data_IF_395127933658
#
_entry.id   IF_395127933658
#
_cell.length_a   1.000
_cell.length_b   1.000
_cell.length_c   1.000
_cell.angle_alpha   90.00
_cell.angle_beta   90.00
_cell.angle_gamma   90.00
#
_symmetry.space_group_name_H-M   'P 1'
#
loop_
_entity.id
_entity.type
_entity.pdbx_description
1 polymer ?
#
# COMPACT_ATOMS: atom_id res chain seq x y z
N UNK A 1 23.20 -20.48 10.69
CA UNK A 1 23.14 -19.19 10.49
C UNK A 1 21.83 -18.15 10.31
N UNK A 2 21.11 -17.74 11.17
CA UNK A 2 19.48 -17.61 11.10
C UNK A 2 19.83 -15.88 10.21
N UNK A 3 19.82 -15.50 9.42
CA UNK A 3 19.51 -14.59 8.41
C UNK A 3 18.45 -14.41 7.82
N UNK A 4 17.95 -13.33 8.03
CA UNK A 4 16.56 -12.79 7.28
C UNK A 4 16.80 -12.57 5.93
N UNK A 5 15.76 -11.64 5.23
CA UNK A 5 15.97 -11.63 3.77
C UNK A 5 17.11 -10.24 3.80
N UNK A 6 18.20 -10.23 3.55
CA UNK A 6 19.21 -9.13 3.11
C UNK A 6 19.57 -8.66 2.17
N UNK A 7 20.22 -7.47 1.49
CA UNK A 7 20.31 -7.12 0.31
C UNK A 7 21.02 -5.47 0.33
N UNK A 8 21.25 -5.15 -0.95
CA UNK A 8 22.00 -3.47 -0.85
C UNK A 8 20.24 -2.77 -0.98
N UNK A 9 20.32 -1.13 -0.61
CA UNK A 9 19.53 -0.39 -0.58
C UNK A 9 20.07 0.72 -0.86
N UNK A 10 20.47 1.61 -1.79
CA UNK A 10 21.03 2.66 -1.83
C UNK A 10 22.57 2.51 -1.33
N UNK A 11 23.27 1.21 -1.65
CA UNK A 11 24.82 1.49 -1.22
C UNK A 11 25.06 0.69 0.32
N UNK A 12 23.18 0.80 1.07
CA UNK A 12 24.07 0.10 2.57
C UNK A 12 23.47 -1.20 2.15
N UNK A 13 24.46 -2.49 2.95
CA UNK A 13 23.66 -3.61 2.92
C UNK A 13 22.81 -4.30 4.29
N UNK A 14 21.29 -3.97 4.07
CA UNK A 14 20.35 -4.40 4.94
C UNK A 14 20.27 -5.52 5.10
N UNK A 15 20.25 -6.32 6.36
CA UNK A 15 20.09 -7.23 7.07
C UNK A 15 18.77 -7.85 7.01
N UNK A 16 17.99 -7.10 7.01
CA UNK A 16 16.36 -7.68 7.55
C UNK A 16 15.41 -6.72 6.35
N UNK A 17 14.30 -7.51 6.18
CA UNK A 17 13.46 -7.10 5.63
C UNK A 17 12.83 -5.34 6.30
N UNK A 18 12.58 -5.70 7.40
CA UNK A 18 12.14 -4.91 8.54
C UNK A 18 12.89 -3.56 8.27
N UNK A 19 14.36 -3.77 8.61
CA UNK A 19 15.73 -2.55 8.49
C UNK A 19 15.00 -2.10 6.80
N UNK A 20 15.05 -2.76 5.38
CA UNK A 20 14.48 -2.11 4.24
C UNK A 20 13.61 -1.59 4.00
N UNK A 21 12.46 -1.75 4.98
CA UNK A 21 11.27 -0.83 4.89
C UNK A 21 10.96 0.49 6.13
N UNK A 22 11.89 0.41 7.09
CA UNK A 22 12.22 1.50 7.61
C UNK A 22 12.88 2.68 6.66
N UNK A 23 14.31 1.82 6.23
CA UNK A 23 14.97 2.76 5.22
C UNK A 23 13.65 3.32 4.72
N UNK A 24 13.24 2.42 3.33
CA UNK A 24 12.09 2.86 2.55
C UNK A 24 11.20 3.97 3.40
N UNK A 25 10.39 4.32 4.15
CA UNK A 25 9.49 5.08 5.22
C UNK A 25 10.63 6.60 5.29
N UNK A 26 11.86 6.38 5.56
CA UNK A 26 13.14 7.45 5.89
C UNK A 26 13.52 8.05 4.67
N UNK A 27 13.22 7.59 3.37
CA UNK A 27 13.78 8.23 2.30
C UNK A 27 12.65 8.64 1.42
N UNK A 28 10.88 8.55 1.61
CA UNK A 28 9.69 8.52 1.51
C UNK A 28 9.50 10.11 2.17
N UNK A 29 10.32 10.38 2.92
CA UNK A 29 10.38 11.63 3.82
C UNK A 29 11.27 12.62 3.75
N UNK A 30 12.06 12.62 3.06
CA UNK A 30 13.41 12.97 2.86
C UNK A 30 14.11 13.08 4.48
N UNK A 31 14.43 12.14 5.45
CA UNK A 31 15.08 12.18 6.62
C UNK A 31 16.16 11.43 6.40
N UNK A 32 17.59 12.26 6.78
CA UNK A 32 18.93 12.16 6.38
C UNK A 32 18.85 10.98 7.48
N UNK A 33 19.88 9.55 7.08
CA UNK A 33 19.89 8.33 7.77
C UNK A 33 21.34 8.04 7.33
N UNK A 34 21.60 7.42 8.33
CA UNK A 34 23.29 6.05 8.07
C UNK A 34 22.78 4.95 8.76
N UNK A 35 23.20 4.16 8.43
CA UNK A 35 23.15 3.29 8.87
C UNK A 35 24.81 1.68 9.22
N UNK A 36 24.30 1.31 10.45
CA UNK A 36 25.48 0.59 11.18
C UNK A 36 26.72 1.65 11.29
N UNK A 37 26.72 2.87 11.75
CA UNK A 37 27.83 3.61 11.23
C UNK A 37 28.78 3.13 12.68
N UNK A 38 28.47 3.42 13.42
CA UNK A 38 29.11 2.92 15.05
C UNK A 38 28.62 1.73 15.65
N UNK A 39 29.85 1.68 16.83
CA UNK A 39 29.52 0.70 17.98
C UNK A 39 29.58 1.37 18.89
N UNK A 40 28.75 0.50 20.05
CA UNK A 40 29.11 0.74 21.35
C UNK A 40 29.40 -0.31 21.95
N UNK A 41 29.66 -0.23 23.24
CA UNK A 41 30.57 -0.98 24.59
C UNK A 41 28.89 -1.05 24.97
N UNK A 42 28.53 -2.33 25.47
CA UNK A 42 27.58 -2.42 26.33
C UNK A 42 27.77 -3.82 26.75
N UNK A 43 27.71 -3.86 28.27
CA UNK A 43 28.36 -4.98 29.41
C UNK A 43 29.63 -5.23 28.93
N UNK A 44 30.61 -4.99 28.50
CA UNK A 44 31.76 -5.71 28.06
C UNK A 44 31.74 -6.81 26.01
N UNK A 45 30.54 -6.07 25.69
CA UNK A 45 30.17 -6.48 24.30
C UNK A 45 29.57 -5.65 23.36
N UNK A 46 30.36 -5.88 22.14
CA UNK A 46 30.10 -4.63 20.97
C UNK A 46 28.79 -4.36 20.70
N UNK A 47 27.93 -3.57 20.42
CA UNK A 47 26.43 -3.83 19.99
C UNK A 47 26.84 -2.62 19.09
N UNK A 48 25.95 -3.21 18.29
CA UNK A 48 25.86 -2.25 16.59
C UNK A 48 24.76 -2.10 16.25
N UNK A 49 23.66 -0.83 16.40
CA UNK A 49 22.47 -0.52 16.45
C UNK A 49 22.03 -0.19 14.70
N UNK A 50 21.40 -0.20 14.54
CA UNK A 50 20.92 -0.53 12.69
C UNK A 50 20.83 0.67 11.92
N UNK A 51 20.52 2.36 12.47
CA UNK A 51 20.41 3.12 11.92
C UNK A 51 20.98 4.51 13.07
N UNK A 52 21.39 5.49 12.29
CA UNK A 52 21.63 6.56 12.80
C UNK A 52 21.77 7.84 12.49
N UNK A 53 21.11 9.30 13.45
CA UNK A 53 20.61 10.14 12.79
C UNK A 53 21.55 11.33 13.74
N UNK A 54 22.30 12.10 12.45
CA UNK A 54 23.08 13.19 12.93
C UNK A 54 22.44 14.70 12.67
N UNK A 55 22.61 15.60 13.61
CA UNK A 55 22.09 17.09 13.32
C UNK A 55 23.04 18.12 12.34
N UNK A 56 22.50 19.20 12.03
CA UNK A 56 23.16 19.67 11.25
C UNK A 56 25.16 19.99 11.45
N UNK A 57 25.29 19.96 12.19
CA UNK A 57 26.49 20.00 12.70
C UNK A 57 27.54 18.59 12.97
N UNK A 58 26.66 17.64 12.76
CA UNK A 58 27.58 16.22 12.11
C UNK A 58 27.60 15.79 13.59
N UNK A 59 26.66 15.91 14.54
CA UNK A 59 26.53 15.03 15.59
C UNK A 59 25.65 14.66 15.88
N UNK A 60 26.15 13.17 16.29
CA UNK A 60 25.04 11.95 16.52
C UNK A 60 24.07 12.54 17.83
N UNK A 61 22.38 12.17 17.35
CA UNK A 61 21.50 12.94 17.81
C UNK A 61 20.67 11.61 18.34
N UNK A 62 20.19 10.64 17.21
CA UNK A 62 19.61 9.76 17.56
C UNK A 62 20.08 8.31 17.17
N UNK A 63 20.09 7.13 17.52
CA UNK A 63 20.20 6.17 17.26
C UNK A 63 18.35 5.25 16.90
N UNK A 64 18.33 4.34 15.82
CA UNK A 64 17.17 3.35 15.83
C UNK A 64 17.53 1.96 15.59
N UNK A 65 16.77 1.29 16.48
CA UNK A 65 17.01 -0.24 16.24
C UNK A 65 15.59 -0.86 15.82
N UNK A 66 15.93 -2.02 15.25
CA UNK A 66 14.69 -2.29 14.30
C UNK A 66 14.39 -3.89 14.58
N UNK A 67 13.45 -3.99 15.05
CA UNK A 67 13.32 -5.52 15.90
C UNK A 67 12.18 -6.26 15.32
N UNK A 68 12.18 -7.88 15.26
CA UNK A 68 10.80 -8.57 14.80
C UNK A 68 9.57 -8.63 15.96
N UNK A 69 8.65 -9.42 15.75
CA UNK A 69 7.72 -9.59 16.60
C UNK A 69 8.26 -10.45 17.92
N UNK A 70 9.09 -10.99 18.12
CA UNK A 70 9.95 -11.40 18.98
C UNK A 70 10.82 -10.84 20.04
N UNK A 71 9.60 -11.15 21.16
CA UNK A 71 9.48 -10.08 22.69
C UNK A 71 10.57 -10.52 23.39
N UNK A 72 11.44 -11.22 23.58
CA UNK A 72 12.50 -11.35 24.34
C UNK A 72 13.64 -10.89 23.83
N UNK A 73 13.41 -10.98 22.01
CA UNK A 73 14.73 -9.87 21.37
C UNK A 73 14.70 -8.14 21.54
N UNK A 74 12.99 -7.68 21.89
CA UNK A 74 12.75 -6.92 22.05
C UNK A 74 13.20 -6.38 23.74
N UNK A 75 12.87 -7.10 24.69
CA UNK A 75 13.57 -6.79 25.84
C UNK A 75 14.44 -6.62 25.74
N UNK A 76 15.33 -7.65 24.96
CA UNK A 76 17.18 -7.59 25.45
C UNK A 76 17.76 -6.27 24.41
N UNK A 77 16.59 -5.84 23.47
CA UNK A 77 17.29 -4.85 22.79
C UNK A 77 17.09 -3.40 23.34
N UNK A 78 15.81 -3.48 24.00
CA UNK A 78 16.06 -2.27 25.01
C UNK A 78 16.31 -2.03 26.40
N UNK A 79 17.03 -3.07 26.76
CA UNK A 79 18.06 -2.95 27.94
C UNK A 79 19.43 -2.19 27.59
N UNK A 80 19.37 -2.78 26.20
CA UNK A 80 20.82 -2.57 25.57
C UNK A 80 20.47 -0.88 25.15
N UNK A 81 19.57 -0.52 24.97
CA UNK A 81 19.49 0.82 24.34
C UNK A 81 19.23 2.18 25.36
N UNK A 82 18.66 1.18 26.47
CA UNK A 82 18.79 2.36 27.89
C UNK A 82 19.95 2.62 28.80
N UNK A 83 20.84 1.24 28.86
CA UNK A 83 22.37 1.14 28.81
C UNK A 83 23.37 2.40 28.17
N UNK A 84 23.03 2.17 26.58
CA UNK A 84 23.20 3.30 25.70
C UNK A 84 23.04 4.98 25.77
N UNK A 85 21.50 5.22 25.92
CA UNK A 85 21.09 6.18 26.37
C UNK A 85 21.63 6.89 27.96
N UNK A 86 22.13 6.18 28.78
CA UNK A 86 22.39 6.35 30.20
C UNK A 86 23.74 6.84 30.01
N UNK A 87 24.36 6.29 29.31
CA UNK A 87 26.28 6.06 29.13
C UNK A 87 26.42 7.15 28.18
N UNK A 88 25.84 7.05 26.71
CA UNK A 88 25.99 7.78 25.60
C UNK A 88 25.25 9.46 25.61
N UNK A 89 24.70 9.41 26.41
CA UNK A 89 23.45 10.28 26.61
C UNK A 89 22.57 11.09 25.15
N UNK A 90 22.62 9.53 24.25
CA UNK A 90 22.14 9.84 22.82
C UNK A 90 20.59 8.91 23.14
N UNK A 91 19.71 9.57 22.60
CA UNK A 91 18.23 9.90 22.08
C UNK A 91 18.17 7.88 21.12
N UNK A 92 17.42 7.35 21.86
CA UNK A 92 17.48 5.84 21.54
C UNK A 92 16.12 5.37 21.29
N UNK A 93 15.64 5.02 20.30
CA UNK A 93 14.30 4.13 19.78
C UNK A 93 14.64 2.64 19.40
N UNK A 94 13.36 2.28 19.82
CA UNK A 94 13.20 0.96 19.19
C UNK A 94 12.20 0.33 18.36
N UNK A 95 12.25 0.38 17.21
CA UNK A 95 11.15 0.13 16.22
C UNK A 95 10.99 -1.58 15.94
N UNK A 96 9.66 -1.91 16.11
CA UNK A 96 9.83 -3.44 16.20
C UNK A 96 8.36 -3.41 14.96
N UNK A 97 8.04 -4.65 14.86
CA UNK A 97 7.01 -4.96 13.59
C UNK A 97 5.55 -4.55 13.58
N UNK A 98 5.15 -3.83 15.22
CA UNK A 98 3.98 -3.46 15.41
C UNK A 98 4.23 -1.78 15.19
N UNK A 99 5.49 -1.08 15.76
CA UNK A 99 5.38 0.06 15.42
C UNK A 99 5.62 0.13 13.57
N UNK A 100 6.48 -0.35 13.26
CA UNK A 100 6.34 -0.68 11.56
C UNK A 100 5.33 -0.44 11.03
N UNK A 101 4.06 -1.42 11.86
CA UNK A 101 2.69 -1.30 10.83
C UNK A 101 2.21 0.19 10.99
N UNK A 102 2.26 0.70 12.48
CA UNK A 102 1.90 2.05 12.88
C UNK A 102 2.41 2.78 11.91
N UNK A 103 3.56 2.73 11.48
CA UNK A 103 4.01 3.97 10.56
C UNK A 103 3.57 3.91 9.11
N UNK A 104 3.25 2.44 8.63
CA UNK A 104 2.61 2.06 7.11
C UNK A 104 1.53 2.31 6.89
N UNK A 105 0.74 3.00 8.08
CA UNK A 105 -0.56 3.23 8.73
C UNK A 105 -0.93 5.00 7.09
N UNK A 106 0.34 5.69 7.51
CA UNK A 106 0.54 7.08 6.89
C UNK A 106 0.46 6.97 5.54
N UNK A 107 1.47 5.51 5.08
CA UNK A 107 2.53 5.35 4.00
C UNK A 107 1.58 5.27 2.97
N UNK A 108 1.71 5.73 1.63
CA UNK A 108 0.89 5.44 0.19
C UNK A 108 0.97 4.24 0.24
N UNK A 109 1.66 3.31 0.67
CA UNK A 109 2.48 1.96 -0.09
C UNK A 109 2.37 0.79 1.64
N UNK A 110 1.54 -0.19 1.29
CA UNK A 110 1.70 -0.61 3.05
C UNK A 110 2.76 -1.90 2.90
N UNK A 111 3.18 -2.08 4.03
CA UNK A 111 4.24 -2.84 4.41
C UNK A 111 4.39 -4.01 4.01
N UNK A 112 3.54 -4.42 3.55
CA UNK A 112 3.71 -5.70 2.77
C UNK A 112 4.51 -5.85 1.55
N UNK A 113 3.78 -5.00 1.18
CA UNK A 113 4.00 -4.18 -0.43
C UNK A 113 5.71 -3.74 -0.47
N UNK A 114 5.94 -3.70 0.32
CA UNK A 114 7.51 -2.84 0.50
C UNK A 114 8.58 -4.23 0.55
N UNK A 115 7.74 -4.95 2.18
CA UNK A 115 9.04 -6.20 1.82
C UNK A 115 8.26 -7.28 1.04
N UNK A 116 7.48 -7.12 0.13
CA UNK A 116 7.69 -8.26 -1.05
C UNK A 116 8.31 -7.52 -1.86
N UNK A 117 8.07 -6.19 -2.17
CA UNK A 117 9.42 -6.05 -3.21
C UNK A 117 10.51 -6.10 -2.88
N UNK A 118 11.02 -5.91 -1.69
CA UNK A 118 12.42 -6.58 -1.12
C UNK A 118 12.89 -7.75 -1.48
N UNK A 119 12.17 -8.79 -1.11
CA UNK A 119 11.69 -10.31 -1.07
C UNK A 119 12.54 -10.39 -2.88
N UNK A 120 11.83 -9.90 -3.75
CA UNK A 120 11.89 -10.37 -5.30
C UNK A 120 12.59 -9.14 -6.12
N UNK A 121 13.22 -8.22 -5.01
CA UNK A 121 14.29 -7.77 -5.89
C UNK A 121 15.36 -8.32 -6.00
N UNK A 122 15.57 -8.00 -7.14
CA UNK A 122 17.32 -8.57 -7.58
C UNK A 122 18.74 -7.88 -6.99
N UNK A 123 18.49 -6.81 -5.94
CA UNK A 123 19.15 -6.13 -5.33
C UNK A 123 18.96 -7.32 -3.57
N UNK A 124 18.12 -8.27 -3.36
CA UNK A 124 18.48 -9.30 -2.69
C UNK A 124 18.96 -10.21 -2.57
N UNK A 125 20.36 -10.08 -2.14
CA UNK A 125 21.39 -11.08 -1.84
C UNK A 125 21.06 -12.62 -1.20
N UNK A 126 20.28 -12.30 -0.13
CA UNK A 126 20.10 -13.68 0.80
C UNK A 126 18.24 -13.95 0.58
N UNK A 127 18.29 -15.12 -0.16
CA UNK A 127 16.76 -15.52 -0.30
C UNK A 127 15.94 -16.29 1.00
N UNK A 128 15.55 -16.58 1.62
CA UNK A 128 14.73 -18.02 2.65
C UNK A 128 13.30 -18.14 2.29
N UNK A 129 12.97 -17.99 0.57
CA UNK A 129 11.91 -18.52 0.13
C UNK A 129 12.05 -20.37 0.93
N UNK A 130 10.59 -20.19 1.01
CA UNK A 130 10.43 -22.12 1.57
C UNK A 130 10.01 -23.27 0.42
N UNK A 131 9.44 -22.60 -0.83
CA UNK A 131 9.22 -23.27 -1.96
C UNK A 131 9.27 -22.17 -3.50
N UNK A 132 9.17 -23.02 -4.23
CA UNK A 132 9.38 -22.01 -5.47
C UNK A 132 10.74 -21.85 -5.97
N UNK A 133 11.31 -20.95 -6.96
CA UNK A 133 12.44 -21.06 -7.73
C UNK A 133 13.39 -20.05 -6.99
N UNK A 134 13.22 -19.62 -5.99
CA UNK A 134 14.01 -18.62 -4.55
C UNK A 134 14.21 -19.71 -3.22
N UNK A 135 14.29 -20.75 -3.60
CA UNK A 135 14.53 -21.38 -2.87
C UNK A 135 15.43 -22.33 -2.95
N UNK A 136 16.48 -22.49 -1.88
CA UNK A 136 18.16 -22.56 -2.44
C UNK A 136 17.93 -24.52 -2.59
N UNK A 137 17.09 -24.91 -2.48
CA UNK A 137 16.87 -26.28 -2.66
C UNK A 137 15.78 -26.74 -4.47
N UNK A 138 15.30 -25.23 -4.48
CA UNK A 138 15.14 -25.46 -6.09
C UNK A 138 15.40 -25.97 -6.71
N UNK A 139 15.09 -27.23 -7.28
CA UNK A 139 15.36 -27.63 -8.73
C UNK A 139 16.21 -28.94 -8.10
N UNK A 140 17.04 -28.53 -6.84
CA UNK A 140 17.41 -29.98 -6.01
C UNK A 140 16.68 -31.51 -5.97
N UNK A 141 17.09 -32.51 -6.82
CA UNK A 141 16.67 -33.87 -6.30
C UNK A 141 17.05 -34.71 -5.47
N UNK A 142 16.56 -35.10 -4.29
CA UNK A 142 16.87 -36.43 -3.74
C UNK A 142 17.77 -37.53 -4.40
N UNK A 143 18.85 -37.68 -3.84
CA UNK A 143 19.31 -38.99 -4.58
C UNK A 143 18.45 -40.73 -4.11
N UNK A 144 18.50 -41.26 -4.70
CA UNK A 144 17.57 -42.68 -4.83
C UNK A 144 17.87 -42.99 -3.00
N UNK A 145 19.31 -43.00 -2.74
CA UNK A 145 19.85 -43.53 -1.40
C UNK A 145 19.10 -42.45 -0.45
N UNK A 146 19.13 -41.39 -0.98
CA UNK A 146 17.95 -40.78 0.51
C UNK A 146 16.77 -41.11 0.33
N UNK A 147 16.06 -40.88 -0.84
CA UNK A 147 14.86 -41.50 -0.99
C UNK A 147 14.18 -42.51 0.00
N UNK A 148 15.69 -43.80 -0.34
CA UNK A 148 15.21 -45.18 0.27
C UNK A 148 15.51 -44.47 2.20
N UNK A 149 16.58 -44.23 2.77
CA UNK A 149 16.72 -43.57 3.87
C UNK A 149 15.79 -43.06 4.97
N UNK A 150 15.09 -42.24 3.96
CA UNK A 150 13.85 -41.28 4.62
C UNK A 150 12.61 -42.12 4.08
N UNK A 151 12.66 -43.00 3.55
CA UNK A 151 11.51 -43.73 3.54
C UNK A 151 11.59 -44.57 3.95
N UNK A 152 12.90 -45.10 4.51
CA UNK A 152 13.02 -46.34 6.24
C UNK A 152 12.58 -45.60 7.02
N UNK A 153 12.96 -44.79 7.68
CA UNK A 153 12.91 -43.74 8.89
C UNK A 153 11.56 -44.04 8.54
N UNK A 154 10.59 -42.64 7.81
CA UNK A 154 9.26 -42.65 7.98
C UNK A 154 8.54 -44.26 8.31
N UNK A 155 8.56 -45.24 7.78
CA UNK A 155 8.78 -46.88 8.22
C UNK A 155 8.79 -47.04 9.45
N UNK A 156 9.80 -47.13 10.03
CA UNK A 156 10.45 -47.37 11.59
C UNK A 156 9.35 -45.99 12.91
N UNK A 157 9.39 -44.89 12.13
CA UNK A 157 8.44 -43.48 13.02
C UNK A 157 7.03 -44.62 12.73
N UNK A 158 6.59 -45.00 11.56
CA UNK A 158 5.09 -45.98 11.73
C UNK A 158 4.73 -47.27 12.86
N UNK A 159 5.79 -47.94 12.39
CA UNK A 159 5.46 -49.03 13.00
C UNK A 159 6.10 -48.79 14.84
N UNK A 160 7.03 -48.17 15.00
CA UNK A 160 6.36 -47.91 16.33
C UNK A 160 5.54 -46.97 17.21
N UNK A 161 5.39 -47.23 18.73
CA UNK A 161 4.27 -45.95 19.43
C UNK A 161 5.05 -44.54 19.51
N UNK A 162 6.23 -44.57 19.15
CA UNK A 162 6.48 -42.86 18.96
C UNK A 162 5.85 -41.74 19.54
N UNK A 163 6.13 -40.59 20.10
CA UNK A 163 5.64 -39.57 20.46
C UNK A 163 5.40 -38.74 19.01
N UNK A 164 6.32 -39.15 18.04
CA UNK A 164 5.96 -38.85 16.61
C UNK A 164 4.91 -38.93 16.13
N UNK A 165 4.83 -40.54 16.01
CA UNK A 165 3.36 -41.31 15.90
C UNK A 165 1.94 -40.61 16.23
N UNK A 166 1.93 -40.34 17.53
CA UNK A 166 0.93 -40.26 18.61
C UNK A 166 0.84 -38.80 18.14
N UNK A 167 1.09 -37.53 17.88
CA UNK A 167 1.16 -36.38 17.21
C UNK A 167 0.37 -35.96 15.94
N UNK A 168 1.34 -37.12 15.03
CA UNK A 168 0.60 -37.30 13.34
C UNK A 168 -0.57 -38.20 13.28
N UNK A 169 -0.96 -38.96 14.05
CA UNK A 169 -2.21 -39.40 14.50
C UNK A 169 -3.40 -38.67 15.06
N UNK A 170 -3.26 -37.67 15.71
CA UNK A 170 -3.94 -36.81 16.09
C UNK A 170 -4.17 -35.54 15.37
N UNK A 171 -2.52 -35.00 15.02
CA UNK A 171 -3.06 -34.00 14.00
C UNK A 171 -3.64 -34.40 12.47
N UNK A 172 -3.48 -35.45 12.17
CA UNK A 172 -4.93 -36.58 11.45
C UNK A 172 -6.59 -36.43 11.59
N UNK A 173 -6.23 -36.44 12.85
CA UNK A 173 -8.15 -36.29 13.59
C UNK A 173 -8.16 -35.18 13.40
N UNK A 174 -7.44 -34.16 13.55
CA UNK A 174 -7.98 -32.74 13.77
C UNK A 174 -7.79 -32.16 12.57
N UNK A 175 -6.59 -32.84 11.39
CA UNK A 175 -6.79 -32.11 10.04
C UNK A 175 -7.99 -32.74 9.01
N UNK A 176 -9.40 -32.83 9.57
CA UNK A 176 -10.61 -33.27 8.76
C UNK A 176 -10.61 -34.65 7.99
N UNK A 177 -9.50 -35.89 8.44
CA UNK A 177 -10.13 -37.35 8.21
C UNK A 177 -11.50 -37.74 9.05
N UNK A 178 -11.92 -37.04 10.20
CA UNK A 178 -12.68 -36.85 10.67
C UNK A 178 -14.16 -36.01 10.44
N UNK A 179 -13.58 -35.30 9.41
CA UNK A 179 -14.66 -34.59 8.94
C UNK A 179 -15.72 -35.08 7.55
N UNK A 180 -14.97 -36.44 6.96
CA UNK A 180 -15.43 -36.76 5.92
C UNK A 180 -16.96 -37.24 6.57
N UNK A 181 -18.45 -36.54 6.35
CA UNK A 181 -19.53 -36.36 6.62
C UNK A 181 -20.35 -36.02 7.60
N UNK A 182 -19.43 -34.59 7.84
CA UNK A 182 -20.14 -33.59 8.86
C UNK A 182 -20.98 -32.70 7.88
N UNK A 183 -21.79 -32.53 8.25
CA UNK A 183 -23.15 -31.51 7.91
C UNK A 183 -22.43 -29.79 7.35
N UNK A 184 -22.53 -30.41 6.29
CA UNK A 184 -21.55 -28.89 5.68
C UNK A 184 -22.80 -27.93 6.57
N UNK A 185 -22.04 -26.76 7.02
CA UNK A 185 -22.81 -25.52 7.13
C UNK A 185 -24.29 -25.15 6.26
N UNK A 186 -24.95 -25.02 7.03
CA UNK A 186 -26.52 -24.91 6.82
C UNK A 186 -26.60 -23.61 5.76
N UNK A 187 -27.40 -24.24 4.91
CA UNK A 187 -27.48 -23.47 3.36
C UNK A 187 -29.21 -23.23 3.30
N UNK A 188 -29.22 -21.68 2.80
CA UNK A 188 -30.69 -21.24 2.81
C UNK A 188 -30.73 -21.13 0.92
N UNK A 189 -32.20 -21.23 0.41
CA UNK A 189 -32.35 -20.13 -0.80
C UNK A 189 -32.52 -18.52 -0.34
N UNK A 190 -31.64 -17.97 -1.29
CA UNK A 190 -32.30 -16.29 -1.08
C UNK A 190 -32.29 -15.93 -2.44
N UNK A 191 -33.01 -14.62 -2.62
CA UNK A 191 -33.28 -13.99 -3.91
C UNK A 191 -32.27 -12.94 -4.10
N UNK A 192 -31.68 -13.26 -5.61
CA UNK A 192 -30.99 -12.06 -5.52
C UNK A 192 -31.10 -10.27 -5.61
N UNK A 193 -30.72 -9.70 -5.07
CA UNK A 193 -31.27 -8.29 -4.97
C UNK A 193 -31.23 -7.40 -6.33
N UNK A 194 -31.08 -7.81 -7.47
CA UNK A 194 -30.88 -7.10 -8.52
C UNK A 194 -31.49 -8.24 -9.90
N UNK A 195 -31.25 -8.94 -10.07
CA UNK A 195 -31.97 -10.39 -10.60
C UNK A 195 -33.59 -10.84 -10.37
N UNK A 196 -33.42 -11.21 -8.77
CA UNK A 196 -34.50 -11.55 -8.26
C UNK A 196 -34.37 -13.66 -8.04
N UNK A 197 -32.91 -13.46 -9.06
CA UNK A 197 -32.94 -15.02 -9.06
C UNK A 197 -32.38 -15.79 -8.02
N UNK A 198 -33.12 -16.93 -7.89
CA UNK A 198 -32.55 -17.39 -6.71
C UNK A 198 -31.25 -18.32 -6.56
N UNK A 199 -30.44 -18.15 -5.53
CA UNK A 199 -29.34 -18.60 -5.66
C UNK A 199 -29.06 -19.36 -3.95
N UNK A 200 -28.61 -20.50 -3.89
CA UNK A 200 -27.92 -21.30 -2.34
C UNK A 200 -26.38 -20.38 -1.91
N UNK A 201 -26.75 -20.24 -0.92
CA UNK A 201 -25.71 -19.21 0.11
C UNK A 201 -25.75 -20.56 1.35
N UNK A 202 -24.46 -19.98 2.30
CA UNK A 202 -24.26 -20.44 3.67
C UNK A 202 -25.34 -19.60 4.36
N UNK A 203 -25.93 -20.02 5.62
CA UNK A 203 -27.11 -19.29 6.21
C UNK A 203 -26.40 -17.58 7.30
N UNK A 204 -24.73 -18.28 7.19
CA UNK A 204 -23.78 -16.99 7.49
C UNK A 204 -23.47 -16.01 6.92
N UNK A 205 -23.67 -16.31 5.16
CA UNK A 205 -22.98 -15.59 4.35
C UNK A 205 -23.84 -14.18 4.34
N UNK A 206 -22.84 -13.34 4.21
CA UNK A 206 -23.78 -11.76 3.58
C UNK A 206 -23.78 -11.45 2.15
N UNK A 207 -23.75 -12.46 1.06
CA UNK A 207 -23.78 -12.76 0.05
C UNK A 207 -25.57 -12.04 -0.38
N UNK A 208 -25.58 -11.09 -0.94
CA UNK A 208 -26.85 -10.50 -1.50
C UNK A 208 -27.21 -10.69 -2.85
N UNK A 209 -26.47 -11.41 -3.86
CA UNK A 209 -26.71 -11.27 -5.24
C UNK A 209 -26.04 -12.95 -5.84
N UNK A 210 -26.45 -12.94 -6.70
CA UNK A 210 -26.61 -14.62 -7.25
C UNK A 210 -25.22 -15.03 -7.83
N UNK A 211 -24.45 -13.77 -8.26
CA UNK A 211 -22.86 -14.09 -8.82
C UNK A 211 -22.06 -12.35 -8.79
N UNK A 212 -21.07 -12.66 -9.09
CA UNK A 212 -20.30 -11.80 -9.16
C UNK A 212 -20.75 -10.34 -10.82
N UNK A 213 -21.49 -10.73 -11.28
CA UNK A 213 -21.97 -10.12 -12.45
C UNK A 213 -23.14 -9.92 -11.91
N UNK A 214 -23.99 -9.88 -11.38
CA UNK A 214 -24.53 -9.55 -10.21
C UNK A 214 -24.47 -8.14 -9.56
N UNK A 215 -23.59 -8.30 -8.70
CA UNK A 215 -23.39 -8.20 -7.88
C UNK A 215 -22.13 -6.69 -8.54
N UNK A 216 -21.53 -6.89 -9.76
CA UNK A 216 -20.83 -5.73 -10.69
C UNK A 216 -21.21 -4.92 -11.28
N UNK A 217 -22.58 -5.16 -12.33
CA UNK A 217 -23.28 -4.43 -12.46
C UNK A 217 -24.33 -3.38 -11.77
N UNK A 218 -24.57 -3.77 -10.13
CA UNK A 218 -24.83 -2.83 -9.36
C UNK A 218 -24.03 -1.72 -8.77
N UNK A 219 -22.51 -2.36 -8.66
CA UNK A 219 -21.33 -1.41 -8.12
C UNK A 219 -21.04 -0.71 -9.69
N UNK A 220 -21.41 -0.62 -10.42
CA UNK A 220 -20.92 0.14 -11.72
C UNK A 220 -21.99 0.99 -11.93
N UNK A 221 -23.36 0.73 -11.70
CA UNK A 221 -24.62 1.78 -11.52
C UNK A 221 -24.13 2.56 -10.69
N UNK A 222 -23.97 2.36 -8.95
CA UNK A 222 -23.22 3.13 -8.40
C UNK A 222 -22.96 4.08 -8.40
N UNK A 223 -21.58 3.69 -9.31
CA UNK A 223 -20.32 4.73 -9.44
C UNK A 223 -20.60 5.53 -10.17
N UNK A 224 -21.30 5.00 -11.35
CA UNK A 224 -21.89 5.76 -12.41
C UNK A 224 -22.98 7.20 -12.20
N UNK A 225 -23.75 6.68 -11.25
CA UNK A 225 -24.78 7.75 -10.62
C UNK A 225 -23.79 8.90 -9.93
N UNK A 226 -22.82 8.12 -9.10
CA UNK A 226 -22.06 9.07 -8.06
C UNK A 226 -21.21 9.77 -9.11
N UNK A 227 -20.61 9.27 -10.25
CA UNK A 227 -19.80 10.01 -11.07
C UNK A 227 -21.09 11.02 -11.59
N UNK A 228 -22.07 10.88 -11.83
CA UNK A 228 -23.03 11.90 -13.03
C UNK A 228 -22.81 13.15 -11.81
N UNK A 229 -23.60 12.75 -10.75
CA UNK A 229 -23.68 13.58 -9.57
C UNK A 229 -22.70 14.91 -9.04
N UNK A 230 -21.40 14.08 -9.05
CA UNK A 230 -20.05 15.10 -8.77
C UNK A 230 -19.68 15.86 -10.16
N UNK A 231 -19.99 15.48 -11.50
CA UNK A 231 -19.81 15.91 -12.80
C UNK A 231 -21.05 17.10 -13.09
N UNK A 232 -22.04 16.82 -12.54
CA UNK A 232 -22.81 18.07 -12.60
C UNK A 232 -22.84 19.25 -11.51
N UNK A 233 -22.09 18.59 -10.31
CA UNK A 233 -21.73 19.75 -9.47
C UNK A 233 -20.82 20.99 -9.85
N UNK A 234 -19.24 19.78 -10.52
CA UNK A 234 -18.47 20.30 -11.14
C UNK A 234 -18.95 21.29 -12.23
N UNK A 235 -19.69 21.05 -12.87
CA UNK A 235 -19.90 21.64 -14.34
C UNK A 235 -20.59 22.95 -14.00
N UNK A 236 -22.06 23.18 -12.64
CA UNK A 236 -22.44 24.42 -12.33
C UNK A 236 -21.26 25.13 -11.72
N UNK A 237 -20.31 24.64 -11.29
CA UNK A 237 -18.97 25.13 -10.39
C UNK A 237 -18.21 26.24 -11.54
N UNK A 238 -18.03 25.79 -12.24
CA UNK A 238 -17.18 25.97 -13.87
C UNK A 238 -17.91 26.85 -14.02
N UNK A 239 -19.50 27.26 -14.51
CA UNK A 239 -19.82 28.19 -15.36
C UNK A 239 -20.23 28.82 -14.50
N UNK A 240 -19.97 29.09 -13.06
CA UNK A 240 -20.69 29.50 -12.03
C UNK A 240 -19.08 30.93 -12.35
N UNK A 241 -18.25 29.85 -12.00
CA UNK A 241 -16.57 30.32 -12.00
C UNK A 241 -16.23 31.71 -13.47
N UNK A 242 -16.70 30.61 -14.65
CA UNK A 242 -16.45 31.91 -15.51
C UNK A 242 -17.37 32.69 -15.79
N UNK A 243 -18.58 33.25 -15.14
CA UNK A 243 -19.78 33.86 -15.39
C UNK A 243 -18.48 35.05 -14.33
N UNK A 244 -18.79 34.44 -12.96
CA UNK A 244 -17.56 35.74 -11.98
C UNK A 244 -15.97 36.17 -12.85
N UNK A 245 -15.25 34.92 -13.24
CA UNK A 245 -14.10 35.61 -13.83
C UNK A 245 -14.53 36.25 -15.27
N UNK A 246 -15.50 35.97 -16.34
CA UNK A 246 -15.67 37.15 -16.84
C UNK A 246 -15.86 38.87 -16.51
N UNK A 247 -16.63 38.59 -15.18
CA UNK A 247 -17.16 39.97 -14.45
C UNK A 247 -16.25 40.69 -14.40
N UNK A 248 -15.44 40.25 -14.06
CA UNK A 248 -13.73 40.86 -13.35
C UNK A 248 -12.95 41.19 -13.73
N UNK A 249 -12.96 40.81 -15.32
CA UNK A 249 -11.88 40.47 -16.35
C UNK A 249 -12.77 41.08 -17.51
N UNK A 250 -13.63 41.98 -17.82
CA UNK A 250 -14.57 42.35 -18.46
C UNK A 250 -13.49 43.16 -19.87
N UNK A 251 -12.45 44.17 -19.26
CA UNK A 251 -11.90 44.52 -20.46
C UNK A 251 -11.06 43.83 -21.43
N UNK A 252 -10.38 42.80 -20.50
CA UNK A 252 -9.45 41.67 -21.17
C UNK A 252 -10.32 40.79 -21.89
N UNK A 253 -11.73 40.34 -21.91
CA UNK A 253 -12.49 39.54 -22.35
C UNK A 253 -12.78 40.50 -23.79
N UNK A 254 -13.32 41.67 -23.59
CA UNK A 254 -14.07 42.45 -24.78
C UNK A 254 -12.58 42.66 -25.60
N UNK A 255 -11.55 43.33 -25.32
CA UNK A 255 -10.49 43.20 -26.40
C UNK A 255 -9.78 42.00 -26.51
N UNK A 256 -9.91 40.91 -26.36
CA UNK A 256 -9.20 39.64 -26.63
C UNK A 256 -9.73 39.13 -28.24
N UNK A 257 -8.81 39.16 -29.39
CA UNK A 257 -9.51 38.74 -30.57
C UNK A 257 -9.43 37.64 -31.03
N UNK A 258 -10.58 36.74 -31.67
CA UNK A 258 -10.65 35.15 -31.71
C UNK A 258 -9.44 34.56 -32.21
N UNK A 259 -8.03 34.99 -32.78
CA UNK A 259 -7.05 34.01 -33.27
C UNK A 259 -6.30 34.16 -31.37
N UNK A 260 -6.29 35.10 -30.65
CA UNK A 260 -5.71 34.64 -29.75
C UNK A 260 -6.34 34.23 -28.14
N UNK A 261 -7.20 33.87 -28.42
CA UNK A 261 -8.11 33.63 -27.04
C UNK A 261 -7.17 32.87 -26.40
N UNK A 262 -6.13 31.78 -26.19
CA UNK A 262 -5.49 30.61 -25.51
C UNK A 262 -4.60 31.25 -24.46
N UNK A 263 -3.89 32.70 -24.83
CA UNK A 263 -3.41 33.49 -24.38
C UNK A 263 -3.95 34.06 -23.07
N UNK A 264 -5.40 34.56 -23.83
CA UNK A 264 -6.09 35.38 -22.70
C UNK A 264 -6.74 34.29 -21.70
N UNK A 265 -7.05 33.24 -22.06
CA UNK A 265 -7.62 32.22 -21.04
C UNK A 265 -7.14 31.47 -20.26
N UNK A 266 -6.07 31.14 -20.89
CA UNK A 266 -4.82 30.44 -19.64
C UNK A 266 -5.03 30.39 -18.35
N UNK A 267 -4.85 31.80 -17.99
CA UNK A 267 -5.37 32.17 -16.23
C UNK A 267 -6.28 31.35 -15.89
N UNK A 268 -7.52 31.80 -16.36
CA UNK A 268 -9.05 30.96 -15.91
C UNK A 268 -9.22 29.49 -15.93
N UNK A 269 -8.45 29.17 -17.65
CA UNK A 269 -8.13 27.44 -17.22
C UNK A 269 -7.59 27.09 -16.47
N UNK A 270 -6.12 27.45 -15.72
CA UNK A 270 -5.42 27.46 -14.86
C UNK A 270 -6.18 27.46 -13.61
N UNK A 271 -6.87 28.03 -13.18
CA UNK A 271 -7.70 28.48 -11.54
C UNK A 271 -8.84 27.03 -11.94
N UNK A 272 -9.28 26.82 -12.67
CA UNK A 272 -10.23 25.72 -13.29
C UNK A 272 -9.80 24.51 -13.02
N UNK A 273 -8.39 24.15 -13.45
CA UNK A 273 -7.41 23.25 -13.34
C UNK A 273 -7.13 23.14 -12.20
N UNK A 274 -6.93 24.16 -11.55
CA UNK A 274 -6.25 24.10 -9.66
C UNK A 274 -7.78 23.83 -8.50
N UNK A 275 -8.70 24.51 -9.12
CA UNK A 275 -10.38 24.36 -8.26
C UNK A 275 -10.94 22.88 -8.62
N UNK A 276 -10.87 22.58 -9.39
CA UNK A 276 -11.64 21.65 -9.93
C UNK A 276 -10.93 20.57 -10.87
N UNK A 277 -9.67 20.63 -10.64
CA UNK A 277 -9.08 19.31 -11.37
C UNK A 277 -9.35 19.31 -13.01
N UNK A 278 -9.95 20.20 -13.93
CA UNK A 278 -10.48 19.88 -15.36
C UNK A 278 -10.07 20.80 -15.98
N UNK A 279 -9.08 19.88 -16.74
CA UNK A 279 -8.33 20.97 -17.74
C UNK A 279 -8.50 20.68 -19.48
N UNK A 280 -9.63 19.79 -19.73
CA UNK A 280 -10.06 19.52 -20.87
C UNK A 280 -11.04 20.69 -21.29
N UNK A 281 -10.60 21.53 -22.20
CA UNK A 281 -11.78 22.20 -23.29
C UNK A 281 -13.06 21.96 -23.17
N UNK A 282 -13.10 20.72 -23.57
CA UNK A 282 -14.03 19.41 -24.33
C UNK A 282 -15.11 19.82 -22.58
N UNK A 283 -14.45 19.54 -22.12
CA UNK A 283 -15.20 19.26 -20.52
C UNK A 283 -15.72 20.63 -19.92
N UNK A 284 -14.81 22.08 -20.20
CA UNK A 284 -15.42 23.19 -19.45
C UNK A 284 -16.37 23.92 -20.76
N UNK A 285 -16.33 23.18 -21.90
CA UNK A 285 -17.41 23.28 -22.91
C UNK A 285 -18.60 22.86 -22.79
N UNK A 286 -18.71 21.90 -22.54
CA UNK A 286 -19.90 21.07 -21.77
C UNK A 286 -20.71 21.83 -20.56
N UNK A 287 -19.35 22.08 -19.62
CA UNK A 287 -19.99 22.85 -18.35
C UNK A 287 -20.90 24.20 -18.34
N UNK A 288 -20.39 24.72 -19.34
CA UNK A 288 -21.34 25.98 -19.44
C UNK A 288 -22.30 25.57 -20.83
N UNK A 289 -22.53 25.30 -21.81
CA UNK A 289 -23.34 24.72 -23.25
C UNK A 289 -23.65 23.37 -22.87
N UNK A 290 -23.48 22.47 -22.23
CA UNK A 290 -24.23 21.36 -22.12
C UNK A 290 -24.12 20.43 -23.50
N UNK A 291 -23.16 20.88 -23.98
CA UNK A 291 -22.41 20.41 -25.23
C UNK A 291 -21.17 20.90 -25.77
N UNK A 292 -19.95 19.60 -26.40
CA UNK A 292 -18.64 20.39 -26.65
C UNK A 292 -18.74 21.22 -27.91
N UNK A 293 -18.36 22.49 -27.46
CA UNK A 293 -18.16 23.59 -28.43
C UNK A 293 -16.45 24.43 -28.37
N UNK A 294 -15.97 24.74 -29.18
CA UNK A 294 -14.67 25.32 -29.57
C UNK A 294 -14.72 26.75 -28.33
N UNK A 295 -12.94 26.67 -28.31
CA UNK A 295 -12.83 28.18 -27.13
C UNK A 295 -13.24 29.25 -28.19
N UNK A 296 -13.63 29.41 -29.55
CA UNK A 296 -14.34 30.70 -29.94
C UNK A 296 -15.52 30.74 -29.26
N UNK A 297 -16.52 29.61 -29.28
CA UNK A 297 -18.07 29.86 -28.57
C UNK A 297 -17.97 30.60 -26.83
N UNK A 298 -16.85 29.59 -26.16
CA UNK A 298 -16.64 30.60 -25.08
C UNK A 298 -16.37 31.42 -25.03
N UNK A 299 -15.36 32.39 -25.88
CA UNK A 299 -15.41 33.74 -25.95
C UNK A 299 -16.03 34.58 -26.10
N UNK A 300 -17.11 34.14 -27.44
CA UNK A 300 -18.32 35.01 -27.66
C UNK A 300 -19.43 34.75 -26.46
N UNK A 301 -19.29 33.79 -26.11
CA UNK A 301 -20.56 33.42 -24.58
C UNK A 301 -20.02 34.73 -23.22
N UNK A 302 -18.46 34.87 -23.38
CA UNK A 302 -17.83 35.84 -22.18
C UNK A 302 -17.97 36.92 -22.73
N UNK A 303 -17.87 37.20 -24.05
CA UNK A 303 -18.43 38.77 -24.56
C UNK A 303 -19.86 39.13 -24.45
N UNK A 304 -20.55 38.56 -24.48
CA UNK A 304 -22.06 38.84 -24.60
C UNK A 304 -22.62 38.96 -23.68
N UNK A 305 -21.86 37.85 -21.94
CA UNK A 305 -22.13 38.47 -20.61
C UNK A 305 -21.47 39.62 -20.54
N UNK A 306 -20.32 40.09 -21.07
CA UNK A 306 -19.73 41.62 -20.95
C UNK A 306 -20.43 42.79 -21.62
N UNK A 307 -21.70 42.58 -22.57
CA UNK A 307 -22.35 43.23 -23.42
C UNK A 307 -23.97 43.56 -22.73
N UNK A 308 -24.58 42.48 -22.02
CA UNK A 308 -25.54 42.41 -21.29
C UNK A 308 -25.52 42.80 -19.86
N UNK A 309 -25.71 44.09 -19.43
CA UNK A 309 -25.79 44.19 -18.11
C UNK A 309 -26.91 43.54 -17.49
N UNK A 310 -25.91 42.16 -17.32
CA UNK A 310 -26.90 41.01 -16.28
C UNK A 310 -26.30 41.67 -14.73
N UNK A 311 -26.79 42.60 -14.04
CA UNK A 311 -27.06 42.84 -13.25
C UNK A 311 -27.95 42.38 -12.21
#
# INVERSE_FOLDING_TARGET
MNRGYAGFYKGFYLRSSYEYAYAVYLDQFNIPWSFEDQNFEVHGKVYKPDFFFYDKQGSLEKIVEIKSRNKKEIELAREKLDYIKAQYQIKTELISYEELMKIYETMPMTLNSVIKHWITSDNTTIHKAVSGRLNAHYGLRHSEDSKKKIGEHTKKLWDGDSLSKKKMIDGLRKSGLSQKGKIKTEREIRYCALCFDEFTVMVTSTQKYCGQQCSGQLAIRIATDSYVKSRNSIHRNIKEYIIQWTSENKELVLSTPFNKINSTITPLTNEIFSRYGVKDMRVISKAVFGEDKGRKELLRFMKKLCSENVC
#
